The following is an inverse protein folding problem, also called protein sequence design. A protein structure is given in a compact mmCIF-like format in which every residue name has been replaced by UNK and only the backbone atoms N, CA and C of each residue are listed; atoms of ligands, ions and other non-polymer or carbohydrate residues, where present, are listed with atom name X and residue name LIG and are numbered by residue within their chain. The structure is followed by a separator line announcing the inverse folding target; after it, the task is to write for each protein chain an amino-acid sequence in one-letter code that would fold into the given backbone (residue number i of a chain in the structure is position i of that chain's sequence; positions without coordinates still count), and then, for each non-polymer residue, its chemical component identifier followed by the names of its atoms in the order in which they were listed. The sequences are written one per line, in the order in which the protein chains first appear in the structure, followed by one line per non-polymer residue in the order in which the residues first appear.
data_IF_552791377152
#
_entry.id   IF_552791377152
#
_cell.length_a   1.000
_cell.length_b   1.000
_cell.length_c   1.000
_cell.angle_alpha   90.00
_cell.angle_beta   90.00
_cell.angle_gamma   90.00
#
_symmetry.space_group_name_H-M   'P 1'
#
loop_
_entity.id
_entity.type
_entity.pdbx_description
1 polymer ?
#
# COMPACT_ATOMS: atom_id res chain seq x y z
N UNK A 1 18.86 26.19 -0.06
CA UNK A 1 17.75 25.27 0.95
C UNK A 1 17.66 23.90 0.60
N UNK A 2 18.56 22.95 0.63
CA UNK A 2 18.07 21.63 0.09
C UNK A 2 16.92 20.62 0.52
N UNK A 3 16.09 20.52 -0.18
CA UNK A 3 14.73 19.09 1.11
C UNK A 3 15.58 17.61 -0.06
N UNK A 4 15.06 16.96 1.11
CA UNK A 4 15.15 15.64 0.90
C UNK A 4 14.16 14.68 1.11
N UNK A 5 13.95 13.57 0.75
CA UNK A 5 12.52 13.29 0.85
C UNK A 5 12.92 11.65 1.51
N UNK A 6 12.56 10.89 2.67
CA UNK A 6 12.82 9.75 3.18
C UNK A 6 11.62 8.75 3.41
N UNK A 7 11.88 7.44 2.79
CA UNK A 7 10.84 6.36 2.75
C UNK A 7 11.19 5.39 3.61
N UNK A 8 9.99 5.18 4.40
CA UNK A 8 10.43 3.87 5.58
C UNK A 8 10.60 2.67 4.63
N UNK A 9 11.07 1.93 5.43
CA UNK A 9 11.65 0.48 4.98
C UNK A 9 10.53 -0.30 5.63
N UNK A 10 10.44 -1.86 5.42
CA UNK A 10 9.68 -3.21 5.75
C UNK A 10 9.72 -2.74 7.29
N UNK A 11 8.65 -3.44 7.66
CA UNK A 11 8.13 -3.43 8.73
C UNK A 11 7.31 -2.36 9.64
N UNK A 12 6.75 -1.29 8.71
CA UNK A 12 5.70 -0.06 9.45
C UNK A 12 4.63 -0.33 8.88
N UNK A 13 4.45 -1.63 8.13
CA UNK A 13 3.20 -1.98 7.18
C UNK A 13 2.02 -2.04 8.35
N UNK A 14 0.80 -1.61 8.09
CA UNK A 14 -0.11 -1.62 9.08
C UNK A 14 -1.30 -1.87 8.27
N UNK A 15 -2.70 -3.00 8.77
CA UNK A 15 -3.90 -2.84 8.05
C UNK A 15 -4.44 -0.95 7.69
N UNK A 16 -4.86 -1.12 6.96
CA UNK A 16 -5.85 -0.11 6.36
C UNK A 16 -5.11 1.10 5.92
N UNK A 17 -3.57 1.19 5.65
CA UNK A 17 -2.72 1.72 5.20
C UNK A 17 -2.93 2.40 3.84
N UNK A 18 -2.93 3.25 3.43
CA UNK A 18 -3.09 3.79 2.31
C UNK A 18 -4.80 4.11 1.73
N UNK A 19 -5.60 3.82 2.39
CA UNK A 19 -6.86 3.59 2.13
C UNK A 19 -7.65 4.89 2.38
N UNK A 20 -7.10 6.07 2.90
CA UNK A 20 -7.95 7.33 2.48
C UNK A 20 -7.35 8.35 2.16
N UNK A 21 -6.35 7.62 1.79
CA UNK A 21 -5.21 8.22 0.23
C UNK A 21 -6.04 8.23 -0.35
N UNK A 22 -5.90 6.32 -1.19
CA UNK A 22 -6.41 5.93 -2.32
C UNK A 22 -8.39 6.35 -2.00
N UNK A 23 -9.00 6.20 -1.61
CA UNK A 23 -10.49 7.36 -1.14
C UNK A 23 -10.58 8.93 -1.23
N UNK A 24 -9.53 9.70 -1.09
CA UNK A 24 -9.58 11.35 -1.18
C UNK A 24 -8.72 11.89 -2.82
N UNK A 25 -7.74 10.42 -3.68
CA UNK A 25 -7.09 11.10 -4.40
C UNK A 25 -7.20 10.16 -5.53
N UNK A 26 -7.40 10.33 -6.92
CA UNK A 26 -8.21 9.37 -8.05
C UNK A 26 -6.47 8.78 -7.94
N UNK A 27 -5.44 9.92 -8.58
CA UNK A 27 -3.85 9.67 -8.85
C UNK A 27 -3.44 8.17 -7.76
N UNK A 28 -3.93 8.35 -6.66
CA UNK A 28 -3.49 7.33 -5.51
C UNK A 28 -3.99 5.88 -5.45
N UNK A 29 -5.58 5.79 -5.70
CA UNK A 29 -5.83 5.26 -6.13
C UNK A 29 -5.73 4.21 -7.37
N UNK A 30 -5.36 4.86 -8.41
CA UNK A 30 -4.60 4.61 -9.74
C UNK A 30 -3.47 3.62 -9.73
N UNK A 31 -2.96 3.64 -9.22
CA UNK A 31 -1.23 3.27 -8.07
C UNK A 31 -1.93 1.85 -7.71
N UNK A 32 -2.63 1.95 -6.77
CA UNK A 32 -3.35 0.56 -6.13
C UNK A 32 -3.54 -0.16 -7.38
N UNK A 33 -4.29 0.30 -8.39
CA UNK A 33 -5.21 -0.31 -9.39
C UNK A 33 -4.13 -1.27 -10.33
N UNK A 34 -3.41 -0.19 -10.27
CA UNK A 34 -2.19 -1.14 -11.43
C UNK A 34 -1.54 -1.84 -10.66
N UNK A 35 -1.13 -1.62 -9.22
CA UNK A 35 -0.38 -2.94 -8.57
C UNK A 35 -1.59 -4.10 -7.95
N UNK A 36 -2.27 -4.13 -8.26
CA UNK A 36 -3.56 -5.16 -8.11
C UNK A 36 -3.25 -6.06 -9.81
N UNK A 37 -3.44 -5.07 -10.69
CA UNK A 37 -3.58 -5.81 -12.19
C UNK A 37 -1.99 -6.44 -12.23
N UNK A 38 -0.61 -5.70 -12.19
CA UNK A 38 0.63 -6.58 -12.26
C UNK A 38 0.68 -7.70 -11.19
N UNK A 39 0.18 -7.52 -10.48
CA UNK A 39 0.16 -8.95 -9.52
C UNK A 39 -0.82 -9.77 -10.17
N UNK A 40 -2.04 -9.29 -10.14
CA UNK A 40 -3.32 -10.76 -11.45
C UNK A 40 -3.99 -10.93 -9.28
N UNK A 41 -3.42 -9.80 -8.77
CA UNK A 41 -4.02 -10.12 -7.05
C UNK A 41 -4.30 -9.21 -6.12
N UNK A 42 -5.47 -9.00 -5.63
CA UNK A 42 -5.75 -7.85 -5.04
C UNK A 42 -5.06 -7.68 -3.50
N UNK A 43 -3.49 -7.03 -4.23
CA UNK A 43 -2.70 -6.64 -2.88
C UNK A 43 -3.53 -5.51 -2.05
N UNK A 44 -4.26 -4.37 -2.85
CA UNK A 44 -4.58 -3.14 -1.94
C UNK A 44 -5.82 -4.05 -1.11
N UNK A 45 -6.40 -5.46 -1.27
CA UNK A 45 -7.71 -5.94 0.05
C UNK A 45 -6.91 -6.26 0.44
N UNK A 46 -5.51 -7.04 0.77
CA UNK A 46 -4.73 -7.88 1.96
C UNK A 46 -4.27 -6.13 2.66
N UNK A 47 -3.87 -5.33 2.36
CA UNK A 47 -3.56 -4.42 2.90
C UNK A 47 -4.59 -3.69 3.08
N UNK A 48 -5.87 -3.11 2.85
CA UNK A 48 -7.17 -2.63 3.66
C UNK A 48 -7.85 -2.99 4.72
N UNK A 49 -8.01 -4.37 4.07
CA UNK A 49 -8.74 -5.46 5.28
C UNK A 49 -8.37 -6.72 5.29
N UNK A 50 -7.11 -7.30 4.92
CA UNK A 50 -6.54 -8.22 5.27
C UNK A 50 -6.09 -8.87 6.69
N UNK A 51 -5.16 -9.64 6.62
CA UNK A 51 -4.54 -10.27 8.37
C UNK A 51 -2.52 -9.51 8.00
N UNK A 52 -2.62 -8.98 9.53
CA UNK A 52 -1.12 -8.67 9.83
C UNK A 52 0.17 -9.34 9.44
N UNK A 53 -0.22 -10.71 10.17
CA UNK A 53 0.64 -11.72 9.86
C UNK A 53 0.76 -12.05 8.10
N UNK A 54 -0.53 -11.90 7.67
CA UNK A 54 -0.23 -12.42 5.93
C UNK A 54 0.67 -11.01 5.38
N UNK A 55 0.22 -9.38 5.63
CA UNK A 55 0.45 -8.41 5.30
C UNK A 55 2.22 -8.34 5.04
N UNK A 56 3.11 -8.79 6.31
CA UNK A 56 3.94 -9.21 6.75
C UNK A 56 4.97 -9.78 6.51
N UNK A 57 4.56 -10.76 5.64
CA UNK A 57 5.06 -12.02 5.14
C UNK A 57 5.87 -11.55 3.95
N UNK A 58 7.56 -12.46 4.27
CA UNK A 58 8.33 -12.41 2.81
C UNK A 58 8.52 -13.56 2.41
N UNK A 59 8.54 -13.66 1.27
CA UNK A 59 8.89 -15.15 0.56
C UNK A 59 9.92 -14.79 -0.20
#
# INVERSE_FOLDING_TARGET
MTRAFVFPGQGAQVIGMGADLAATYPAARAVFDEVDDALGERLSALIWEGDQEALTLTE
#
